data_IF_309316223443
#
_entry.id   IF_309316223443
#
_cell.length_a   1.000
_cell.length_b   1.000
_cell.length_c   1.000
_cell.angle_alpha   90.00
_cell.angle_beta   90.00
_cell.angle_gamma   90.00
#
_symmetry.space_group_name_H-M   'P 1'
#
loop_
_entity.id
_entity.type
_entity.pdbx_description
1 polymer ?
#
# COMPACT_ATOMS: atom_id res chain seq x y z
N UNK A 1 -13.95 -6.05 -16.57
CA UNK A 1 -12.37 -6.07 -16.92
C UNK A 1 -11.87 -6.10 -15.97
N UNK A 2 -10.83 -6.33 -14.85
CA UNK A 2 -9.93 -5.59 -14.40
C UNK A 2 -9.14 -5.25 -14.71
N UNK A 3 -8.84 -3.50 -14.31
CA UNK A 3 -7.98 -2.37 -14.74
C UNK A 3 -6.74 -2.78 -13.70
N UNK A 4 -6.23 -2.45 -15.26
CA UNK A 4 -4.47 -2.80 -14.71
C UNK A 4 -4.11 -1.66 -13.31
N UNK A 5 -2.82 -1.52 -13.18
CA UNK A 5 -2.45 -0.40 -11.98
C UNK A 5 -2.11 0.69 -12.69
N UNK A 6 -1.65 0.77 -13.73
CA UNK A 6 -1.40 1.28 -15.12
C UNK A 6 -2.80 2.58 -15.46
N UNK A 7 -4.03 1.67 -15.23
CA UNK A 7 -4.95 2.48 -15.42
C UNK A 7 -5.94 3.06 -14.44
N UNK A 8 -5.28 2.45 -13.37
CA UNK A 8 -5.82 3.20 -12.41
C UNK A 8 -4.93 4.66 -11.79
N UNK A 9 -3.78 4.46 -12.13
CA UNK A 9 -2.70 5.54 -11.57
C UNK A 9 -3.03 6.61 -12.95
N UNK A 10 -3.46 6.21 -13.94
CA UNK A 10 -3.52 7.39 -14.85
C UNK A 10 -5.30 8.11 -14.72
N UNK A 11 -5.96 7.29 -14.21
CA UNK A 11 -7.17 7.81 -14.13
C UNK A 11 -6.95 8.20 -12.67
N UNK A 12 -6.16 8.46 -11.53
CA UNK A 12 -6.14 9.02 -10.45
C UNK A 12 -5.47 10.23 -10.82
N UNK A 13 -4.64 10.61 -12.03
CA UNK A 13 -3.78 11.56 -12.60
C UNK A 13 -4.66 12.66 -12.93
N UNK A 14 -5.71 11.98 -13.44
CA UNK A 14 -6.88 12.88 -14.20
C UNK A 14 -7.86 13.43 -12.79
N UNK A 15 -7.95 12.60 -12.25
CA UNK A 15 -8.89 13.29 -11.22
C UNK A 15 -8.15 14.58 -10.38
N UNK A 16 -6.90 14.34 -9.78
CA UNK A 16 -6.16 15.24 -9.44
C UNK A 16 -5.99 16.19 -10.18
N UNK A 17 -5.61 16.28 -11.86
CA UNK A 17 -5.59 17.52 -12.33
C UNK A 17 -7.08 18.18 -12.93
N UNK A 18 -8.22 17.17 -12.77
CA UNK A 18 -9.46 18.01 -12.70
C UNK A 18 -9.46 19.01 -10.92
N UNK A 19 -9.27 18.28 -10.54
CA UNK A 19 -9.42 19.28 -9.02
C UNK A 19 -8.58 20.72 -9.15
N UNK A 20 -7.35 20.31 -9.11
CA UNK A 20 -5.94 21.13 -9.63
C UNK A 20 -6.80 22.57 -10.18
N UNK A 21 -7.83 22.02 -11.28
CA UNK A 21 -8.73 23.59 -11.89
C UNK A 21 -9.71 23.68 -11.31
N UNK A 22 -10.48 23.07 -10.50
CA UNK A 22 -11.26 23.91 -9.60
C UNK A 22 -11.29 24.67 -8.74
N UNK A 23 -12.45 25.38 -8.46
CA UNK A 23 -12.68 26.77 -7.17
C UNK A 23 -12.17 25.63 -6.20
N UNK A 24 -11.74 26.11 -5.23
CA UNK A 24 -12.06 25.13 -3.78
C UNK A 24 -12.96 25.68 -3.04
N UNK A 25 -14.19 26.20 -3.60
CA UNK A 25 -15.57 26.61 -3.25
C UNK A 25 -16.26 25.40 -3.51
N UNK A 26 -16.36 24.13 -4.73
CA UNK A 26 -17.18 23.47 -4.41
C UNK A 26 -17.06 22.29 -3.33
N UNK A 27 -17.71 22.05 -2.37
CA UNK A 27 -17.95 21.20 -1.71
C UNK A 27 -17.46 19.67 -1.89
N UNK A 28 -18.75 19.71 -3.33
CA UNK A 28 -18.89 18.33 -3.92
C UNK A 28 -17.68 17.86 -4.13
N UNK A 29 -16.85 18.60 -4.91
CA UNK A 29 -15.60 18.40 -5.42
C UNK A 29 -14.29 18.02 -4.31
N UNK A 30 -14.58 18.49 -2.64
CA UNK A 30 -13.66 18.93 -1.86
C UNK A 30 -13.90 17.18 -1.23
N UNK A 31 -15.25 17.36 -1.20
CA UNK A 31 -16.23 15.68 -0.74
C UNK A 31 -15.41 14.34 -1.27
N UNK A 32 -15.13 14.36 -2.55
CA UNK A 32 -15.06 13.11 -3.69
C UNK A 32 -13.36 13.15 -3.20
N UNK A 33 -12.47 14.81 -3.12
CA UNK A 33 -11.10 14.41 -2.95
C UNK A 33 -11.26 13.92 -1.95
N UNK A 34 -11.61 14.33 -0.76
CA UNK A 34 -11.04 13.78 0.80
C UNK A 34 -11.96 11.91 0.97
N UNK A 35 -12.63 11.76 0.11
CA UNK A 35 -12.91 10.29 0.15
C UNK A 35 -12.01 9.84 -0.70
N UNK A 36 -11.64 9.76 -1.54
CA UNK A 36 -10.37 9.19 -2.68
C UNK A 36 -9.23 8.88 -1.40
N UNK A 37 -8.44 10.40 -0.97
CA UNK A 37 -7.74 10.16 0.30
C UNK A 37 -7.84 9.23 1.25
N UNK A 38 -9.24 8.93 1.86
CA UNK A 38 -9.70 8.37 3.01
C UNK A 38 -9.18 6.68 2.33
N UNK A 39 -9.89 6.50 0.99
CA UNK A 39 -10.06 5.25 0.34
C UNK A 39 -8.20 4.79 -0.09
N UNK A 40 -7.77 5.98 -0.07
CA UNK A 40 -6.18 5.34 -0.28
C UNK A 40 -5.29 4.83 1.01
N UNK A 41 -5.80 5.51 2.14
CA UNK A 41 -5.24 5.04 3.36
C UNK A 41 -5.33 3.95 3.73
N UNK A 42 -6.88 3.45 3.53
CA UNK A 42 -7.17 2.08 3.96
C UNK A 42 -6.85 1.68 3.02
N UNK A 43 -6.52 1.55 1.57
CA UNK A 43 -5.69 0.26 0.94
C UNK A 43 -4.44 0.05 1.11
N UNK A 44 -3.67 1.44 1.50
CA UNK A 44 -2.11 1.43 2.09
C UNK A 44 -2.09 0.17 3.58
N UNK A 45 -3.29 0.91 4.27
CA UNK A 45 -3.61 -0.64 5.40
C UNK A 45 -3.87 -1.98 5.40
N UNK A 46 -4.48 -1.99 4.41
CA UNK A 46 -5.44 -3.47 3.84
C UNK A 46 -3.57 -4.01 3.03
N UNK A 47 -2.80 -3.15 2.11
CA UNK A 47 -1.48 -4.20 1.88
C UNK A 47 -0.98 -3.88 2.88
N UNK A 48 -0.38 -3.01 3.89
CA UNK A 48 0.78 -3.40 4.72
C UNK A 48 0.08 -4.51 5.56
N UNK A 49 -0.79 -4.96 5.96
CA UNK A 49 -1.66 -6.38 6.59
C UNK A 49 -1.30 -7.54 5.71
N UNK A 50 -1.84 -7.63 4.25
CA UNK A 50 -1.36 -8.30 3.73
C UNK A 50 0.46 -8.39 3.37
N UNK A 51 1.27 -7.72 3.14
CA UNK A 51 2.42 -8.03 3.29
C UNK A 51 3.03 -8.78 4.92
N UNK A 52 2.17 -8.03 5.73
CA UNK A 52 2.93 -9.32 7.43
C UNK A 52 2.50 -10.13 7.35
N UNK A 53 1.20 -10.48 6.85
CA UNK A 53 0.47 -12.15 6.70
C UNK A 53 1.66 -13.21 5.48
N UNK A 54 2.22 -12.34 4.27
CA UNK A 54 2.73 -13.19 3.73
C UNK A 54 4.26 -13.14 4.17
N UNK A 55 4.64 -12.09 4.68
CA UNK A 55 6.34 -12.52 5.29
C UNK A 55 6.01 -13.78 6.27
N UNK A 56 4.98 -13.51 7.20
CA UNK A 56 4.78 -14.24 8.25
C UNK A 56 4.77 -16.29 8.01
N UNK A 57 4.22 -16.19 6.87
CA UNK A 57 4.03 -17.35 6.72
C UNK A 57 5.37 -17.63 5.38
N UNK A 58 5.69 -17.14 5.18
CA UNK A 58 7.15 -17.39 4.20
C UNK A 58 8.14 -17.86 5.40
N UNK A 59 8.23 -16.98 6.48
CA UNK A 59 8.79 -17.73 7.50
C UNK A 59 8.67 -18.65 8.18
N UNK A 60 7.24 -19.00 7.94
CA UNK A 60 6.83 -20.20 8.66
C UNK A 60 7.31 -21.42 7.85
N UNK A 61 7.10 -21.08 6.98
CA UNK A 61 7.72 -22.08 5.62
C UNK A 61 9.49 -22.42 5.76
N UNK A 62 10.27 -21.60 5.82
CA UNK A 62 11.33 -22.10 6.42
C UNK A 62 11.89 -20.61 5.54
N UNK A 63 11.58 -19.82 4.77
CA UNK A 63 12.44 -18.67 4.09
C UNK A 63 13.06 -17.85 5.35
N UNK A 64 14.40 -17.85 4.95
CA UNK A 64 15.80 -16.91 5.49
C UNK A 64 15.18 -15.45 5.17
N UNK A 65 15.32 -14.60 6.10
CA UNK A 65 15.39 -12.97 6.30
C UNK A 65 16.04 -12.70 4.58
N UNK A 66 16.89 -13.26 4.42
CA UNK A 66 17.83 -12.92 3.19
C UNK A 66 16.53 -13.07 1.61
N UNK A 67 16.29 -14.66 1.67
CA UNK A 67 15.43 -14.32 0.82
C UNK A 67 14.02 -13.35 1.09
N UNK A 68 13.43 -13.45 2.28
CA UNK A 68 12.07 -12.41 2.12
C UNK A 68 12.43 -10.98 1.22
N UNK A 69 13.83 -10.77 1.72
CA UNK A 69 14.09 -8.89 1.82
C UNK A 69 13.80 -8.67 0.33
N UNK A 70 14.36 -10.00 -0.50
CA UNK A 70 15.01 -9.57 -1.96
C UNK A 70 13.58 -10.10 -2.45
N UNK A 71 12.84 -10.54 -2.26
CA UNK A 71 11.17 -10.38 -3.06
C UNK A 71 10.97 -8.52 -2.38
N UNK A 72 10.89 -8.32 -1.03
CA UNK A 72 10.44 -6.99 -0.60
C UNK A 72 11.46 -5.63 -1.67
N UNK A 73 12.64 -6.06 -2.02
CA UNK A 73 13.43 -4.90 -2.23
C UNK A 73 13.89 -4.31 -1.57
N UNK A 74 14.50 -4.58 0.09
CA UNK A 74 14.89 -4.08 1.48
C UNK A 74 15.64 -5.10 1.25
N UNK A 75 16.56 -4.36 2.65
CA UNK A 75 17.84 -5.26 3.21
C UNK A 75 17.44 -5.83 4.19
N UNK A 76 18.28 -7.03 4.56
CA UNK A 76 17.87 -8.32 5.38
C UNK A 76 17.38 -7.81 6.62
N UNK A 77 18.03 -7.10 7.05
CA UNK A 77 18.22 -6.02 8.32
C UNK A 77 16.85 -5.14 8.68
N UNK A 78 16.58 -4.93 7.57
CA UNK A 78 15.35 -4.20 7.48
C UNK A 78 14.11 -4.40 7.45
N UNK A 79 14.09 -5.65 6.76
CA UNK A 79 13.01 -6.79 6.49
C UNK A 79 12.77 -7.39 8.21
N UNK A 80 13.61 -7.49 8.97
CA UNK A 80 13.98 -8.10 10.13
C UNK A 80 13.32 -7.06 11.25
N UNK A 81 14.01 -5.94 10.90
CA UNK A 81 13.44 -5.00 11.69
C UNK A 81 11.90 -4.76 11.86
N UNK A 82 11.45 -4.31 10.47
CA UNK A 82 10.07 -4.34 10.38
C UNK A 82 9.13 -5.52 10.52
N UNK A 83 9.55 -6.59 10.44
CA UNK A 83 8.12 -7.61 10.31
C UNK A 83 8.77 -8.65 11.54
N UNK A 84 10.11 -8.48 11.77
CA UNK A 84 10.71 -9.83 13.24
C UNK A 84 9.75 -10.21 14.17
N UNK A 85 9.17 -8.70 14.50
CA UNK A 85 8.53 -8.12 15.80
C UNK A 85 6.85 -8.77 15.68
N UNK A 86 6.60 -8.93 14.22
CA UNK A 86 5.30 -10.14 14.50
C UNK A 86 5.36 -11.28 14.46
N UNK A 87 6.79 -12.06 14.46
CA UNK A 87 7.06 -13.12 14.09
C UNK A 87 7.45 -13.81 15.62
N UNK A 88 7.87 -12.74 16.56
CA UNK A 88 8.50 -13.66 17.23
C UNK A 88 7.15 -13.50 18.65
N UNK A 89 6.42 -14.46 18.93
CA UNK A 89 5.70 -14.61 19.70
C UNK A 89 5.72 -15.94 20.24
N UNK A 90 5.96 -15.92 21.57
CA UNK A 90 5.89 -17.22 21.91
C UNK A 90 5.47 -17.24 23.60
#
# INVERSE_FOLDING_TARGET
>A
MPRSIQDLLDHADEIASQFENLEPTDATEVSVAIYLLRRSVVDRARSERHLVQAVLEARHTGLTWKQISSELGISAQAAQQRYGSHITID
#
